data_IF_263699170903
#
_entry.id   IF_263699170903
#
_cell.length_a   1.000
_cell.length_b   1.000
_cell.length_c   1.000
_cell.angle_alpha   90.00
_cell.angle_beta   90.00
_cell.angle_gamma   90.00
#
_symmetry.space_group_name_H-M   'P 1'
#
loop_
_entity.id
_entity.type
_entity.pdbx_description
1 polymer ?
#
# COMPACT_ATOMS: atom_id res chain seq x y z
N UNK A 1 -24.04 6.32 10.15
CA UNK A 1 -22.74 6.33 11.20
C UNK A 1 -21.61 5.53 10.74
N UNK A 2 -22.02 4.00 10.14
CA UNK A 2 -20.85 3.31 9.50
C UNK A 2 -20.14 3.89 8.29
N UNK A 3 -21.11 4.73 7.52
CA UNK A 3 -20.56 4.90 5.96
C UNK A 3 -19.93 6.55 6.30
N UNK A 4 -19.56 7.17 6.99
CA UNK A 4 -18.57 8.43 7.30
C UNK A 4 -17.09 7.94 7.69
N UNK A 5 -17.18 7.18 8.67
CA UNK A 5 -16.07 6.04 9.22
C UNK A 5 -14.98 5.44 8.04
N UNK A 6 -16.28 4.65 6.96
CA UNK A 6 -15.62 4.08 5.99
C UNK A 6 -14.71 4.77 4.82
N UNK A 7 -15.13 6.15 4.58
CA UNK A 7 -14.77 7.38 3.31
C UNK A 7 -14.09 7.81 4.23
N UNK A 8 -13.30 8.41 5.27
CA UNK A 8 -12.47 8.57 5.97
C UNK A 8 -10.84 7.81 5.70
N UNK A 9 -11.18 6.25 6.19
CA UNK A 9 -10.69 5.50 5.80
C UNK A 9 -9.78 5.05 5.13
N UNK A 10 -10.99 4.87 3.84
CA UNK A 10 -10.50 4.66 2.42
C UNK A 10 -9.42 6.14 1.45
N UNK A 11 -9.70 7.11 1.90
CA UNK A 11 -8.99 8.45 2.06
C UNK A 11 -7.55 8.03 2.57
N UNK A 12 -7.67 7.90 3.84
CA UNK A 12 -6.21 8.10 4.50
C UNK A 12 -5.13 7.08 4.06
N UNK A 13 -5.94 6.00 3.13
CA UNK A 13 -5.09 4.70 2.71
C UNK A 13 -4.64 5.52 1.50
N UNK A 14 -5.46 5.91 0.34
CA UNK A 14 -4.92 6.33 -0.86
C UNK A 14 -3.64 7.26 -0.84
N UNK A 15 -3.98 8.40 0.38
CA UNK A 15 -2.81 9.46 0.71
C UNK A 15 -1.84 9.38 1.30
N UNK A 16 -1.90 7.59 2.43
CA UNK A 16 -0.48 7.05 2.58
C UNK A 16 0.19 6.31 1.63
N UNK A 17 -0.75 5.47 0.44
CA UNK A 17 0.17 5.06 -0.60
C UNK A 17 0.68 6.09 -1.56
N UNK A 18 0.30 6.84 -1.73
CA UNK A 18 0.82 8.39 -2.88
C UNK A 18 2.35 8.62 -2.08
N UNK A 19 2.13 8.58 -0.66
CA UNK A 19 3.31 9.17 0.08
C UNK A 19 4.43 7.71 0.06
N UNK A 20 4.15 6.70 0.03
CA UNK A 20 4.97 5.48 -0.37
C UNK A 20 5.83 5.10 -1.32
N UNK A 21 4.77 5.62 -2.60
CA UNK A 21 5.22 5.36 -3.97
C UNK A 21 5.89 6.88 -4.84
N UNK A 22 6.48 7.66 -3.69
CA UNK A 22 7.15 8.62 -4.13
C UNK A 22 7.41 10.27 -3.92
N UNK A 23 6.25 10.32 -3.04
CA UNK A 23 5.95 11.58 -2.94
C UNK A 23 6.48 11.51 -1.56
N UNK A 24 7.13 12.61 -1.64
CA UNK A 24 8.23 12.78 -0.09
C UNK A 24 7.55 13.68 0.32
N UNK A 25 7.20 15.20 -0.36
CA UNK A 25 6.23 15.69 0.48
C UNK A 25 5.10 15.41 1.09
N UNK A 26 4.49 14.95 -0.04
CA UNK A 26 3.37 14.04 1.35
C UNK A 26 3.65 13.57 2.19
N UNK A 27 4.84 12.60 2.22
CA UNK A 27 5.47 11.85 3.39
C UNK A 27 5.50 12.86 4.83
N UNK A 28 6.26 13.51 4.69
CA UNK A 28 6.88 14.86 5.22
C UNK A 28 5.17 15.77 6.06
N UNK A 29 4.48 15.89 5.12
CA UNK A 29 2.95 16.48 5.82
C UNK A 29 2.17 15.42 6.75
N UNK A 30 2.15 14.20 6.64
CA UNK A 30 1.28 13.46 7.08
C UNK A 30 2.33 13.37 8.33
N UNK A 31 3.43 12.85 8.33
CA UNK A 31 4.77 12.68 9.19
C UNK A 31 4.63 13.89 10.34
N UNK A 32 4.21 14.98 9.51
CA UNK A 32 4.33 16.14 10.88
C UNK A 32 2.58 16.51 11.16
N UNK A 33 1.91 16.30 10.55
CA UNK A 33 0.45 16.75 11.11
C UNK A 33 -0.73 15.24 11.22
N UNK A 34 -0.02 14.19 11.57
CA UNK A 34 -0.59 12.87 11.93
C UNK A 34 -2.17 13.18 13.03
N UNK A 35 -2.05 13.50 13.62
CA UNK A 35 -2.85 14.05 14.74
C UNK A 35 -3.91 14.98 13.73
N UNK A 36 -4.07 16.33 13.82
CA UNK A 36 -4.40 17.08 12.49
C UNK A 36 -4.89 16.44 11.96
N UNK A 37 -4.46 15.26 10.82
CA UNK A 37 -5.28 14.48 9.73
C UNK A 37 -6.55 13.46 10.47
N UNK A 38 -6.45 12.89 11.91
CA UNK A 38 -6.97 12.20 12.45
C UNK A 38 -8.39 13.21 13.20
N UNK A 39 -8.08 14.14 13.44
CA UNK A 39 -9.00 15.37 13.57
C UNK A 39 -9.46 15.83 12.54
N UNK A 40 -9.40 15.59 11.46
CA UNK A 40 -10.22 15.97 10.35
C UNK A 40 -9.96 17.54 10.13
N UNK A 41 -8.56 18.09 10.58
CA UNK A 41 -8.33 19.67 10.13
C UNK A 41 -8.50 20.01 8.69
N UNK A 42 -9.70 20.59 8.43
CA UNK A 42 -9.87 21.46 6.67
C UNK A 42 -8.56 21.82 6.21
N UNK A 43 -7.39 22.73 6.77
CA UNK A 43 -6.41 23.12 6.35
C UNK A 43 -5.24 22.30 5.39
N UNK A 44 -5.27 20.87 6.82
CA UNK A 44 -4.43 19.88 6.67
C UNK A 44 -5.12 18.54 5.13
N UNK A 45 -6.21 18.45 5.82
CA UNK A 45 -6.87 17.67 4.73
C UNK A 45 -6.89 18.28 3.19
N UNK A 46 -6.92 20.07 3.29
CA UNK A 46 -6.88 19.92 1.96
C UNK A 46 -5.69 20.24 1.25
N UNK A 47 -4.23 20.73 1.77
CA UNK A 47 -2.67 20.01 1.16
C UNK A 47 -2.39 18.67 1.15
N UNK A 48 -2.98 18.01 1.83
CA UNK A 48 -3.02 16.04 1.01
C UNK A 48 -4.16 15.70 0.29
N UNK A 49 -4.89 16.41 0.46
CA UNK A 49 -5.95 15.99 -1.06
C UNK A 49 -5.13 16.59 -2.32
N UNK A 50 -4.77 17.92 -2.41
CA UNK A 50 -4.18 18.49 -3.68
C UNK A 50 -2.82 17.34 -3.88
N UNK A 51 -1.86 17.59 -2.90
CA UNK A 51 -0.63 16.94 -3.08
C UNK A 51 -1.46 14.88 -3.67
N UNK A 52 -1.95 14.40 -3.32
CA UNK A 52 -2.65 13.42 -3.44
C UNK A 52 -3.42 13.13 -5.26
N UNK A 53 -4.00 14.73 -5.21
CA UNK A 53 -4.29 14.78 -6.98
C UNK A 53 -3.06 15.12 -7.58
N UNK A 54 -2.53 15.96 -7.60
CA UNK A 54 -1.24 16.20 -7.89
C UNK A 54 -0.47 14.74 -8.83
N UNK A 55 0.12 14.00 -7.44
CA UNK A 55 0.74 12.43 -7.44
C UNK A 55 -0.18 11.62 -8.58
N UNK A 56 -1.77 11.71 -8.51
CA UNK A 56 -2.24 10.03 -9.13
C UNK A 56 -2.33 11.36 -10.53
N UNK A 57 -2.62 12.36 -10.94
CA UNK A 57 -2.50 13.42 -12.03
C UNK A 57 -1.06 12.86 -13.00
N UNK A 58 -0.07 13.02 -12.35
CA UNK A 58 1.48 13.17 -12.92
C UNK A 58 1.54 11.40 -13.28
N UNK A 59 0.95 10.29 -12.55
CA UNK A 59 1.16 9.34 -13.24
C UNK A 59 0.84 8.52 -14.32
N UNK A 60 -0.66 9.30 -14.26
CA UNK A 60 -2.20 8.70 -15.06
C UNK A 60 -1.78 9.12 -16.10
N UNK A 61 -1.32 10.70 -16.11
CA UNK A 61 -1.09 11.41 -17.53
C UNK A 61 0.24 11.20 -18.45
N UNK A 62 1.03 10.18 -17.63
CA UNK A 62 2.47 9.71 -17.89
C UNK A 62 2.21 8.68 -18.55
N UNK A 63 1.04 7.82 -18.30
CA UNK A 63 0.64 6.32 -18.46
C UNK A 63 -0.78 6.36 -18.54
N UNK A 64 -1.31 6.58 -19.32
CA UNK A 64 -2.94 6.72 -19.49
C UNK A 64 -3.42 5.14 -19.73
N UNK A 65 -2.87 4.42 -20.69
CA UNK A 65 -3.09 2.81 -21.00
C UNK A 65 -2.61 1.74 -19.85
N UNK A 66 -2.27 2.61 -18.31
CA UNK A 66 -2.14 1.33 -17.78
C UNK A 66 -0.45 0.40 -18.21
N UNK A 67 0.03 0.28 -19.30
CA UNK A 67 1.34 -0.58 -19.34
C UNK A 67 2.80 -0.45 -18.81
N UNK A 68 2.63 0.78 -17.70
CA UNK A 68 4.49 1.23 -17.83
C UNK A 68 3.97 1.68 -16.31
N UNK A 69 4.26 2.88 -16.07
CA UNK A 69 4.83 3.15 -14.49
C UNK A 69 3.22 3.66 -13.75
N UNK A 70 2.33 3.27 -14.53
CA UNK A 70 0.64 3.94 -13.77
C UNK A 70 0.13 2.21 -12.80
N UNK A 71 1.30 1.29 -12.96
CA UNK A 71 1.12 0.18 -12.12
C UNK A 71 1.89 -0.28 -10.94
N UNK A 72 2.56 1.10 -10.15
CA UNK A 72 2.94 1.57 -9.61
C UNK A 72 1.81 1.84 -8.34
N UNK A 73 0.71 2.72 -8.97
CA UNK A 73 -0.56 3.09 -8.18
C UNK A 73 -1.04 1.97 -7.20
N UNK A 74 -0.36 0.53 -7.69
CA UNK A 74 -1.31 -0.83 -7.01
C UNK A 74 -0.35 -1.37 -6.23
N UNK A 75 0.59 -0.25 -5.26
CA UNK A 75 1.20 -0.81 -4.11
C UNK A 75 0.52 -1.56 -3.24
N UNK A 76 0.91 -2.47 -2.35
CA UNK A 76 0.07 -3.19 -1.82
C UNK A 76 -1.19 -4.18 -2.18
N UNK A 77 -2.05 -3.94 -3.48
CA UNK A 77 -2.88 -4.54 -4.01
C UNK A 77 -3.09 -6.21 -4.56
N UNK A 78 -2.20 -6.34 -4.57
CA UNK A 78 -1.78 -8.22 -4.27
C UNK A 78 -2.04 -8.74 -3.52
N UNK A 79 -1.37 -8.14 -2.57
CA UNK A 79 -2.22 -9.29 -1.20
C UNK A 79 -3.36 -8.57 -0.59
N UNK A 80 -3.46 -7.31 -0.79
CA UNK A 80 -4.91 -6.67 -0.27
C UNK A 80 -5.52 -7.49 -1.11
N UNK A 81 -6.25 -7.70 -2.58
CA UNK A 81 -7.03 -8.27 -3.16
C UNK A 81 -6.79 -9.88 -2.16
N UNK A 82 -5.74 -10.59 -2.55
CA UNK A 82 -5.20 -11.48 -1.46
C UNK A 82 -6.37 -11.61 -0.26
N UNK A 83 -5.90 -11.06 0.67
CA UNK A 83 -7.08 -10.65 1.84
C UNK A 83 -8.55 -10.75 1.77
N UNK A 84 -8.53 -9.73 0.95
CA UNK A 84 -10.54 -9.91 0.47
C UNK A 84 -11.23 -11.09 -0.24
N UNK A 85 -9.99 -11.83 -1.29
CA UNK A 85 -10.53 -13.06 -1.47
C UNK A 85 -10.76 -14.11 -0.44
N UNK A 86 -9.77 -13.89 0.39
CA UNK A 86 -9.76 -14.94 1.28
C UNK A 86 -10.84 -14.89 2.70
N UNK A 87 -11.29 -13.34 2.84
CA UNK A 87 -12.59 -13.57 3.73
C UNK A 87 -13.74 -12.85 2.75
N UNK A 88 -13.91 -13.91 1.36
CA UNK A 88 -15.07 -13.71 0.84
C UNK A 88 -15.71 -12.32 0.48
N UNK A 89 -14.74 -11.30 0.57
CA UNK A 89 -15.00 -9.71 0.53
C UNK A 89 -16.01 -9.17 1.80
N UNK A 90 -15.97 -10.18 2.82
CA UNK A 90 -16.95 -9.85 3.89
C UNK A 90 -15.73 -9.38 5.34
N UNK A 91 -16.51 -8.82 6.28
CA UNK A 91 -15.56 -8.63 7.19
C UNK A 91 -14.52 -8.13 7.49
N UNK A 92 -13.60 -7.49 5.88
CA UNK A 92 -12.65 -6.65 6.31
C UNK A 92 -12.78 -5.38 4.91
N UNK A 93 -12.69 -3.93 5.23
CA UNK A 93 -13.11 -3.42 4.24
C UNK A 93 -11.33 -3.40 3.25
N UNK A 94 -12.13 -2.93 1.77
CA UNK A 94 -11.05 -2.48 0.78
C UNK A 94 -9.50 -2.29 1.29
N UNK A 95 -9.83 -1.06 1.80
CA UNK A 95 -8.49 -0.69 2.11
C UNK A 95 -7.84 -0.62 3.48
N UNK A 96 -8.85 -1.63 4.58
CA UNK A 96 -8.27 -2.15 5.47
C UNK A 96 -7.40 -3.51 4.86
N UNK A 97 -7.24 -4.09 4.03
CA UNK A 97 -6.73 -5.50 3.31
C UNK A 97 -5.83 -4.61 2.24
N UNK A 98 -5.90 -3.35 1.30
CA UNK A 98 -4.84 -2.60 0.56
C UNK A 98 -3.81 -1.93 2.06
N UNK A 99 -4.24 -1.88 3.23
CA UNK A 99 -3.28 -1.15 3.94
C UNK A 99 -2.07 -1.98 4.08
N UNK A 100 -2.85 -3.39 4.83
CA UNK A 100 -2.12 -5.15 4.89
C UNK A 100 -1.30 -5.46 3.99
N UNK A 101 -1.60 -5.20 2.37
CA UNK A 101 -0.92 -5.31 1.60
C UNK A 101 0.14 -4.51 1.84
N UNK A 102 0.15 -3.44 1.78
CA UNK A 102 1.13 -2.71 1.64
C UNK A 102 2.32 -2.88 2.47
N UNK A 103 2.10 -3.05 4.12
CA UNK A 103 2.81 -3.80 4.87
C UNK A 103 3.25 -4.70 4.24
N UNK A 104 3.14 -5.98 4.07
CA UNK A 104 3.27 -7.14 3.15
C UNK A 104 4.03 -6.91 2.26
N UNK A 105 3.84 -5.90 1.20
CA UNK A 105 4.91 -5.28 0.00
C UNK A 105 6.11 -4.85 0.76
N UNK A 106 5.95 -4.27 1.38
CA UNK A 106 7.17 -3.39 2.51
C UNK A 106 8.23 -4.64 3.01
N UNK A 107 7.65 -5.35 3.83
CA UNK A 107 8.63 -6.86 4.41
C UNK A 107 9.35 -7.04 3.17
N UNK A 108 8.63 -7.29 2.08
CA UNK A 108 9.08 -8.38 1.00
C UNK A 108 10.51 -7.15 0.25
N UNK A 109 9.88 -6.08 0.11
CA UNK A 109 10.70 -5.03 -0.28
C UNK A 109 12.22 -4.93 0.76
N UNK A 110 12.10 -5.40 2.34
CA UNK A 110 13.08 -5.52 3.04
C UNK A 110 14.05 -6.45 3.16
N UNK A 111 13.02 -8.22 2.84
CA UNK A 111 13.46 -9.08 2.30
C UNK A 111 14.49 -9.53 1.25
N UNK A 112 14.27 -8.32 0.13
CA UNK A 112 14.85 -8.32 -0.94
C UNK A 112 16.21 -7.25 -0.91
N UNK A 113 16.23 -6.48 0.16
CA UNK A 113 17.37 -5.69 0.24
C UNK A 113 17.17 -4.54 -0.33
N UNK A 114 15.63 -4.35 -0.45
CA UNK A 114 15.61 -2.77 -1.36
C UNK A 114 15.72 -1.45 -0.40
N UNK A 115 14.73 -2.03 0.95
CA UNK A 115 14.99 -1.22 1.75
C UNK A 115 15.51 -1.82 3.53
N UNK A 116 15.86 -0.59 4.22
CA UNK A 116 15.92 -1.54 5.80
C UNK A 116 15.51 -1.05 6.48
N UNK A 117 15.55 -1.76 7.76
CA UNK A 117 14.73 -2.20 8.66
C UNK A 117 13.51 -0.85 9.38
N UNK A 118 14.20 0.11 9.58
CA UNK A 118 14.32 1.65 10.11
C UNK A 118 12.99 2.19 9.27
N UNK A 119 13.38 2.00 7.73
CA UNK A 119 12.00 2.19 6.93
C UNK A 119 10.85 1.69 7.01
N UNK A 120 10.72 0.38 7.22
CA UNK A 120 9.78 -0.67 7.36
C UNK A 120 9.00 0.06 8.68
N UNK A 121 10.30 0.34 9.59
CA UNK A 121 9.04 0.50 10.86
C UNK A 121 8.73 1.77 10.59
N UNK A 122 9.21 2.69 10.11
CA UNK A 122 8.60 4.01 9.82
C UNK A 122 7.04 4.37 9.32
N UNK A 123 7.56 3.27 7.66
CA UNK A 123 5.99 2.87 7.40
C UNK A 123 5.09 2.16 8.54
N UNK A 124 5.22 1.26 9.17
CA UNK A 124 4.21 0.68 10.14
C UNK A 124 4.14 1.89 10.54
N UNK A 125 5.00 2.94 11.53
CA UNK A 125 4.52 4.08 12.54
C UNK A 125 3.12 4.93 11.86
N UNK A 126 4.01 5.46 10.11
CA UNK A 126 3.37 6.48 9.82
C UNK A 126 1.52 6.04 9.81
N UNK A 127 1.70 4.46 9.37
CA UNK A 127 0.12 4.16 9.06
C UNK A 127 -0.48 3.50 10.55
N UNK A 128 0.28 3.09 11.85
CA UNK A 128 -0.73 3.53 12.73
C UNK A 128 -0.83 4.89 13.74
N UNK A 129 -0.17 6.23 13.36
CA UNK A 129 0.07 7.32 13.72
C UNK A 129 -1.42 7.93 12.44
N UNK A 130 -2.30 7.20 11.89
CA UNK A 130 -3.64 7.71 11.21
C UNK A 130 -4.62 6.88 11.71
N UNK A 131 -4.59 5.91 12.74
CA UNK A 131 -5.80 5.29 13.36
C UNK A 131 -5.68 3.99 12.58
N UNK A 132 -4.89 3.47 11.36
CA UNK A 132 -5.41 2.44 10.31
C UNK A 132 -5.25 0.63 11.39
N UNK A 133 -5.30 -0.07 10.64
CA UNK A 133 -5.16 -1.71 10.95
C UNK A 133 -3.67 -1.80 10.43
N UNK A 134 -2.69 -2.10 11.55
CA UNK A 134 -1.25 -2.59 10.89
C UNK A 134 -1.14 -4.85 11.19
N UNK A 135 -1.96 -5.03 12.09
CA UNK A 135 -2.02 -6.75 12.37
C UNK A 135 -2.06 -7.16 11.53
N UNK A 136 -1.54 -8.07 10.71
CA UNK A 136 -1.58 -8.80 9.50
C UNK A 136 -1.35 -10.33 10.07
N UNK A 137 -1.04 -11.29 11.32
CA UNK A 137 -0.28 -12.05 11.31
C UNK A 137 -1.24 -13.15 11.28
N UNK A 138 -2.87 -12.93 11.47
CA UNK A 138 -3.73 -13.43 11.09
C UNK A 138 -3.83 -14.37 9.51
N UNK A 139 -3.42 -13.58 8.57
CA UNK A 139 -2.99 -13.89 6.66
C UNK A 139 -1.90 -14.19 6.89
N UNK A 140 -1.82 -16.04 6.95
CA UNK A 140 -0.50 -16.61 6.38
C UNK A 140 -1.00 -16.95 5.01
N UNK A 141 0.88 -17.21 4.57
CA UNK A 141 0.95 -17.59 3.48
C UNK A 141 -0.32 -18.97 2.59
N UNK A 142 -0.05 -19.67 3.18
CA UNK A 142 -0.98 -21.25 2.97
C UNK A 142 -2.24 -20.31 2.77
N UNK A 143 -2.81 -19.24 3.38
CA UNK A 143 -3.96 -19.18 3.25
C UNK A 143 -4.22 -18.17 2.21
N UNK A 144 -3.45 -17.62 1.52
CA UNK A 144 -3.44 -16.61 0.79
C UNK A 144 -3.16 -16.71 -0.57
N UNK A 145 -2.28 -17.88 -1.03
CA UNK A 145 -1.50 -18.59 -1.89
C UNK A 145 -2.28 -18.72 -2.67
N UNK A 146 -3.50 -19.39 -3.07
CA UNK A 146 -4.39 -19.20 -4.29
C UNK A 146 -4.41 -18.37 -4.98
N UNK A 147 -4.96 -16.96 -4.19
CA UNK A 147 -5.79 -15.89 -4.31
C UNK A 147 -4.53 -15.18 -4.90
N UNK A 148 -3.38 -15.22 -4.73
CA UNK A 148 -1.41 -14.59 -5.41
C UNK A 148 -2.13 -15.23 -6.57
N UNK A 149 -2.04 -16.33 -7.00
CA UNK A 149 -1.72 -16.93 -8.03
C UNK A 149 -2.63 -16.88 -9.22
N UNK A 150 -4.31 -16.42 -8.63
CA UNK A 150 -5.11 -16.15 -9.41
C UNK A 150 -4.99 -14.41 -9.90
N UNK A 151 -4.53 -13.69 -9.44
CA UNK A 151 -4.40 -12.10 -9.25
C UNK A 151 -3.92 -11.51 -11.01
N UNK A 152 -4.68 -10.95 -11.66
CA UNK A 152 -4.68 -10.95 -12.99
C UNK A 152 -3.54 -10.23 -13.44
N UNK A 153 -2.41 -9.59 -12.15
CA UNK A 153 -1.29 -9.60 -12.61
C UNK A 153 -0.17 -10.52 -12.55
N UNK A 154 -0.47 -11.84 -12.71
CA UNK A 154 0.66 -12.96 -13.50
C UNK A 154 0.09 -12.24 -14.93
N UNK A 155 1.38 -11.69 -16.11
CA UNK A 155 1.93 -11.58 -17.38
C UNK A 155 3.25 -12.55 -17.45
N UNK A 156 2.39 -13.19 -18.71
CA UNK A 156 3.43 -14.35 -19.36
C UNK A 156 3.62 -15.41 -18.26
N UNK A 157 2.66 -15.89 -17.07
CA UNK A 157 2.77 -16.97 -16.40
C UNK A 157 3.66 -16.34 -14.88
N UNK A 158 4.04 -15.32 -14.66
CA UNK A 158 5.06 -14.84 -14.23
C UNK A 158 4.09 -13.46 -13.19
N UNK A 159 4.07 -13.70 -11.86
CA UNK A 159 3.54 -12.93 -10.71
C UNK A 159 4.33 -11.48 -10.49
N UNK A 160 4.05 -10.75 -10.86
CA UNK A 160 4.32 -9.28 -10.96
C UNK A 160 4.56 -8.70 -9.45
N UNK A 161 5.02 -7.82 -8.74
CA UNK A 161 4.48 -7.49 -7.53
C UNK A 161 5.01 -5.72 -7.69
N UNK A 162 4.52 -5.19 -6.93
CA UNK A 162 4.94 -3.75 -6.93
C UNK A 162 5.49 -3.33 -5.49
N UNK A 163 6.86 -3.03 -5.65
CA UNK A 163 8.18 -3.10 -4.31
C UNK A 163 8.12 -1.41 -4.04
N UNK A 164 8.97 -1.34 -2.89
CA UNK A 164 9.48 -0.15 -2.74
C UNK A 164 11.77 0.06 -2.90
N UNK A 165 11.87 0.76 -2.93
CA UNK A 165 13.56 1.18 -2.96
C UNK A 165 13.59 1.91 -1.61
N UNK A 166 15.15 1.98 -1.22
CA UNK A 166 15.57 3.50 -0.32
C UNK A 166 15.03 4.45 -0.54
N UNK A 167 15.00 4.77 -1.84
CA UNK A 167 14.04 6.46 -1.58
C UNK A 167 12.24 6.47 -1.54
N UNK A 168 12.18 5.25 -1.22
CA UNK A 168 9.83 4.65 -1.48
C UNK A 168 10.04 5.31 -2.98
N UNK A 169 10.77 5.04 -3.69
CA UNK A 169 10.31 5.01 -5.24
C UNK A 169 9.39 3.29 -5.23
N UNK A 170 7.97 3.37 -5.59
CA UNK A 170 7.87 2.11 -6.15
C UNK A 170 8.18 1.92 -7.66
N UNK A 171 8.63 0.08 -7.53
CA UNK A 171 8.50 0.08 -9.10
C UNK A 171 8.19 -1.46 -9.37
N UNK A 172 7.76 -1.70 -10.58
CA UNK A 172 7.49 -3.10 -10.84
C UNK A 172 8.32 -3.91 -11.08
N UNK A 173 8.18 -5.39 -10.56
CA UNK A 173 9.32 -6.44 -10.71
C UNK A 173 8.26 -7.84 -10.87
N UNK A 174 8.79 -8.75 -11.46
CA UNK A 174 8.93 -9.95 -11.36
C UNK A 174 9.90 -10.89 -10.84
N UNK A 175 11.08 -10.36 -10.76
CA UNK A 175 12.64 -10.45 -9.99
C UNK A 175 12.48 -10.75 -8.66
N UNK A 176 11.90 -11.75 -7.75
CA UNK A 176 12.11 -11.60 -5.65
C UNK A 176 12.02 -13.41 -6.29
N UNK A 177 12.64 -13.58 -4.58
CA UNK A 177 12.82 -14.79 -4.26
C UNK A 177 11.38 -14.90 -3.38
N UNK A 178 10.58 -16.43 -4.35
CA UNK A 178 9.32 -16.16 -3.36
C UNK A 178 9.28 -16.82 -1.87
N UNK A 179 10.61 -17.34 -1.18
CA UNK A 179 10.53 -17.47 -0.35
C UNK A 179 10.59 -16.03 0.78
N UNK A 180 10.78 -15.59 0.06
CA UNK A 180 10.64 -13.49 1.04
C UNK A 180 9.07 -13.52 0.85
N UNK A 181 8.17 -13.74 0.29
CA UNK A 181 6.63 -13.95 0.07
C UNK A 181 6.05 -14.28 1.13
N UNK A 182 6.58 -15.96 1.48
CA UNK A 182 6.75 -16.69 3.06
C UNK A 182 6.85 -16.29 4.14
N UNK A 183 8.31 -15.53 3.88
CA UNK A 183 8.43 -14.76 5.69
C UNK A 183 8.28 -13.74 5.76
N UNK A 184 7.52 -13.15 4.49
CA UNK A 184 6.43 -11.52 4.78
C UNK A 184 5.07 -12.16 5.74
N UNK A 185 4.82 -13.18 5.72
CA UNK A 185 3.48 -14.23 5.96
C UNK A 185 3.81 -14.93 7.00
N UNK A 186 4.86 -14.65 7.58
CA UNK A 186 5.03 -15.49 8.72
C UNK A 186 4.44 -15.26 9.95
#
# INVERSE_FOLDING_TARGET
LRTSRGLGDVYKRQVLKYAFIGNKKLKNIIEKNSEKIVQRNEKTLQLIIEESIKTKSKIVTKDEGENGIRAILNFGHTFGHAIEAYNNYQNITHGAAITLGMIIAAKISLFEGHIKEYQLDNIINMIESLGLITDHKKYKYSHLKKYIRSDKKVMDGKLNLILIDKNLNAFRTSNFNNKNIIKALA
#
